data_IF_798718378870
#
_entry.id   IF_798718378870
#
_cell.length_a   1.000
_cell.length_b   1.000
_cell.length_c   1.000
_cell.angle_alpha   90.00
_cell.angle_beta   90.00
_cell.angle_gamma   90.00
#
_symmetry.space_group_name_H-M   'P 1'
#
loop_
_entity.id
_entity.type
_entity.pdbx_description
1 polymer ?
#
# COMPACT_ATOMS: atom_id res chain seq x y z
N UNK A 1 -3.37 -18.47 -11.79
CA UNK A 1 -2.21 -17.89 -10.75
C UNK A 1 -1.16 -16.92 -11.80
N UNK A 2 -1.60 -15.51 -11.77
CA UNK A 2 -1.03 -13.84 -12.31
C UNK A 2 0.45 -14.03 -11.48
N UNK A 3 1.71 -14.10 -12.39
CA UNK A 3 2.97 -13.94 -11.36
C UNK A 3 2.43 -12.26 -10.73
N UNK A 4 3.41 -11.88 -9.89
CA UNK A 4 3.43 -10.25 -9.60
C UNK A 4 4.43 -9.84 -10.18
N UNK A 5 3.91 -8.30 -10.87
CA UNK A 5 4.60 -7.38 -12.26
C UNK A 5 5.77 -7.10 -11.25
N UNK A 6 5.42 -6.79 -9.84
CA UNK A 6 6.29 -6.40 -8.78
C UNK A 6 6.70 -6.75 -7.62
N UNK A 7 7.36 -7.15 -6.90
CA UNK A 7 8.20 -7.60 -6.01
C UNK A 7 9.01 -6.85 -5.42
N UNK A 8 8.38 -5.87 -4.07
CA UNK A 8 9.90 -5.11 -3.63
C UNK A 8 9.66 -4.95 -1.68
N UNK A 9 11.08 -4.60 -1.22
CA UNK A 9 10.89 -4.37 0.24
C UNK A 9 10.91 -2.90 0.33
N UNK A 10 10.53 -2.49 0.71
CA UNK A 10 10.80 -0.66 1.44
C UNK A 10 9.85 -0.23 2.96
N UNK A 11 9.76 1.08 2.94
CA UNK A 11 9.07 1.37 4.15
C UNK A 11 7.91 2.93 3.52
N UNK A 12 6.97 2.72 4.17
CA UNK A 12 5.59 3.32 4.12
C UNK A 12 6.16 5.05 4.47
N UNK A 13 6.17 5.73 3.26
CA UNK A 13 6.65 7.40 3.53
C UNK A 13 5.90 8.19 3.99
N UNK A 14 4.68 8.50 3.33
CA UNK A 14 3.11 8.85 3.82
C UNK A 14 2.17 8.19 2.92
N UNK A 15 1.07 8.64 3.75
CA UNK A 15 -0.23 8.17 3.36
C UNK A 15 -0.49 9.51 2.17
N UNK A 16 -0.71 9.50 1.09
CA UNK A 16 -1.41 10.32 0.24
C UNK A 16 -2.77 11.01 0.34
N UNK A 17 -3.71 9.66 0.64
CA UNK A 17 -5.33 10.06 0.70
C UNK A 17 -5.75 8.78 0.29
N UNK A 18 -7.28 9.45 0.56
CA UNK A 18 -8.31 8.23 -0.14
C UNK A 18 -9.34 9.20 -1.00
N UNK A 19 -9.13 8.49 -1.99
CA UNK A 19 -10.32 8.79 -3.18
C UNK A 19 -11.50 7.83 -3.16
N UNK A 20 -12.62 8.93 -3.30
CA UNK A 20 -14.20 8.07 -2.98
C UNK A 20 -15.27 9.01 -3.52
N UNK A 21 -16.41 8.15 -3.77
CA UNK A 21 -17.47 8.72 -3.43
C UNK A 21 -18.65 9.04 -2.23
N UNK A 22 -19.30 9.43 -1.81
CA UNK A 22 -20.01 9.67 -0.66
C UNK A 22 -21.04 8.34 -1.30
N UNK A 23 -21.19 7.93 -0.03
CA UNK A 23 -22.33 6.88 -0.16
C UNK A 23 -22.27 5.31 -1.10
N UNK A 24 -20.90 5.39 -1.66
CA UNK A 24 -20.14 4.44 -2.80
C UNK A 24 -19.11 3.95 -1.96
N UNK A 25 -19.14 3.05 -1.32
CA UNK A 25 -18.13 2.12 -0.72
C UNK A 25 -17.06 1.41 -1.27
N UNK A 26 -17.69 0.63 -2.23
CA UNK A 26 -16.95 -0.01 -3.28
C UNK A 26 -15.67 0.91 -4.10
N UNK A 27 -15.82 2.11 -3.96
CA UNK A 27 -14.82 3.08 -4.53
C UNK A 27 -13.81 3.33 -3.85
N UNK A 28 -13.92 3.38 -2.41
CA UNK A 28 -12.79 3.56 -1.59
C UNK A 28 -11.51 3.34 -1.82
N UNK A 29 -10.72 4.35 -2.35
CA UNK A 29 -9.07 4.00 -2.34
C UNK A 29 -8.32 4.35 -1.80
N UNK A 30 -7.24 4.16 -0.79
CA UNK A 30 -6.25 4.95 -0.15
C UNK A 30 -4.74 4.62 -0.81
N UNK A 31 -4.44 5.66 -1.24
CA UNK A 31 -3.09 5.61 -1.63
C UNK A 31 -1.54 5.95 -0.71
N UNK A 32 -0.94 5.32 -0.85
CA UNK A 32 0.43 5.40 0.29
C UNK A 32 1.71 5.63 -1.04
N UNK A 33 2.76 6.12 -0.17
CA UNK A 33 3.55 6.29 -1.26
C UNK A 33 4.77 5.15 -0.54
N UNK A 34 5.61 4.74 -0.89
CA UNK A 34 6.76 3.44 -0.50
C UNK A 34 7.96 3.80 -1.27
N UNK A 35 9.09 3.86 -0.68
CA UNK A 35 10.14 4.19 -0.46
C UNK A 35 11.17 2.74 -0.85
N UNK A 36 10.90 2.72 -2.01
CA UNK A 36 12.25 1.23 -2.64
C UNK A 36 12.99 0.50 -2.10
N UNK A 37 13.37 -0.11 -0.84
CA UNK A 37 14.61 -0.15 -0.26
C UNK A 37 14.96 -1.27 -1.49
N UNK A 38 14.46 -2.36 -1.44
CA UNK A 38 14.65 -3.61 -2.30
C UNK A 38 14.10 -4.12 -3.55
N UNK A 39 14.08 -4.24 -4.66
CA UNK A 39 13.32 -4.69 -5.55
C UNK A 39 13.76 -6.50 -5.92
N UNK A 40 12.92 -7.22 -5.52
CA UNK A 40 13.60 -8.86 -5.51
C UNK A 40 12.60 -8.94 -6.95
N UNK A 41 11.48 -8.53 -7.81
CA UNK A 41 11.22 -8.48 -9.29
C UNK A 41 11.04 -7.20 -9.48
N UNK A 42 11.17 -7.18 -11.09
CA UNK A 42 11.10 -5.55 -11.85
C UNK A 42 11.86 -5.07 -12.22
N UNK A 43 11.22 -4.30 -13.20
CA UNK A 43 12.37 -3.02 -13.56
C UNK A 43 12.32 -1.69 -12.71
N UNK A 44 12.64 -1.66 -11.85
CA UNK A 44 12.53 -0.30 -10.60
C UNK A 44 13.87 -0.30 -10.03
N UNK A 45 14.18 0.68 -10.14
CA UNK A 45 15.50 1.62 -9.20
C UNK A 45 15.37 0.96 -7.69
N UNK A 46 16.44 0.69 -7.01
CA UNK A 46 16.35 0.81 -5.53
C UNK A 46 16.67 2.20 -5.02
N UNK A 47 16.48 2.90 -4.26
CA UNK A 47 15.64 4.21 -3.77
C UNK A 47 14.68 5.13 -4.88
N UNK A 48 13.46 4.45 -5.25
CA UNK A 48 12.41 4.87 -6.04
C UNK A 48 11.28 5.10 -4.81
N UNK A 49 10.05 6.15 -5.17
CA UNK A 49 8.92 6.30 -4.45
C UNK A 49 8.19 5.62 -5.39
N UNK A 50 7.33 4.63 -5.03
CA UNK A 50 5.87 4.14 -5.59
C UNK A 50 4.88 3.95 -5.29
N UNK A 51 3.47 4.80 -5.77
CA UNK A 51 2.19 4.68 -5.35
C UNK A 51 1.43 3.52 -5.16
N UNK A 52 0.99 3.24 -4.37
CA UNK A 52 0.35 2.01 -4.13
C UNK A 52 -0.89 2.23 -3.46
N UNK A 53 -2.11 1.51 -4.28
CA UNK A 53 -2.80 2.04 -4.17
C UNK A 53 -4.47 0.82 -3.52
N UNK A 54 -4.75 0.93 -1.80
CA UNK A 54 -5.73 -0.16 -1.34
C UNK A 54 -7.44 0.06 -1.50
N UNK A 55 -7.97 -0.81 -1.73
CA UNK A 55 -9.20 -0.64 -1.74
C UNK A 55 -9.19 -0.51 0.09
N UNK A 56 -10.35 0.39 0.68
CA UNK A 56 -10.69 0.65 1.63
C UNK A 56 -10.36 2.60 1.78
N UNK A 57 -10.09 2.65 3.04
CA UNK A 57 -10.14 4.21 3.44
C UNK A 57 -11.21 4.64 4.50
N UNK A 58 -10.44 6.00 4.70
CA UNK A 58 -11.22 6.84 6.28
C UNK A 58 -11.99 8.28 5.24
N UNK A 59 -12.98 8.61 5.37
CA UNK A 59 -13.36 9.84 4.66
C UNK A 59 -13.46 10.97 5.48
N UNK A 60 -12.86 10.98 6.76
CA UNK A 60 -13.19 11.34 8.35
C UNK A 60 -14.41 11.46 8.62
N UNK A 61 -15.61 10.45 8.35
CA UNK A 61 -17.07 10.09 8.99
C UNK A 61 -17.28 8.81 9.12
N UNK A 62 -16.72 7.47 7.84
CA UNK A 62 -16.63 5.99 7.31
C UNK A 62 -15.64 6.01 7.34
N UNK A 63 -15.24 5.05 8.05
CA UNK A 63 -14.13 4.24 7.45
C UNK A 63 -14.42 2.49 6.70
N UNK A 64 -14.17 2.66 6.14
CA UNK A 64 -14.10 1.53 4.75
C UNK A 64 -13.23 0.60 5.14
N UNK A 65 -13.37 -0.68 5.24
CA UNK A 65 -12.38 -1.74 6.27
C UNK A 65 -13.04 -2.94 5.11
N UNK A 66 -12.19 -3.27 3.75
CA UNK A 66 -12.39 -4.49 3.31
C UNK A 66 -11.88 -5.33 4.27
N UNK A 67 -12.88 -6.41 4.48
CA UNK A 67 -11.98 -7.64 5.49
C UNK A 67 -10.63 -8.28 5.01
N UNK A 68 -10.40 -8.24 3.78
CA UNK A 68 -9.05 -8.32 3.29
C UNK A 68 -8.37 -7.46 2.69
N UNK A 69 -8.53 -6.48 3.65
CA UNK A 69 -7.20 -5.30 3.34
C UNK A 69 -7.07 -4.77 4.47
N UNK A 70 -5.38 -4.73 4.34
CA UNK A 70 -4.47 -4.38 5.68
C UNK A 70 -3.78 -3.17 4.80
N UNK A 71 -4.49 -2.23 5.60
CA UNK A 71 -4.21 -0.58 5.26
C UNK A 71 -2.85 -0.39 5.74
N UNK A 72 -1.82 0.00 4.86
CA UNK A 72 -0.89 0.55 4.88
C UNK A 72 -0.42 1.85 5.59
N UNK A 73 0.21 2.00 6.56
CA UNK A 73 0.63 3.14 7.50
C UNK A 73 2.15 3.59 7.48
N UNK A 74 2.42 4.62 8.01
CA UNK A 74 3.34 5.54 7.53
C UNK A 74 4.66 4.75 9.01
N UNK A 75 5.69 4.93 7.89
CA UNK A 75 6.93 4.02 8.71
C UNK A 75 7.00 3.11 8.92
N UNK A 76 5.70 2.28 8.61
CA UNK A 76 5.90 0.91 7.61
C UNK A 76 6.85 0.25 7.14
N UNK A 77 7.71 -0.86 7.39
CA UNK A 77 8.74 -1.95 6.57
C UNK A 77 7.95 -2.68 6.07
N UNK A 78 7.35 -2.93 4.63
CA UNK A 78 6.94 -4.02 4.00
C UNK A 78 7.50 -4.87 3.03
N UNK A 79 6.77 -6.07 2.36
CA UNK A 79 7.36 -6.61 1.68
C UNK A 79 5.82 -6.27 0.75
N UNK A 80 6.12 -6.16 -0.69
CA UNK A 80 4.15 -6.02 -1.37
C UNK A 80 4.86 -6.93 -2.28
N UNK A 81 4.29 -7.54 -3.15
CA UNK A 81 3.54 -8.02 -4.32
C UNK A 81 2.20 -7.54 -5.10
N UNK A 82 3.23 -6.99 -6.13
CA UNK A 82 2.25 -5.79 -6.42
C UNK A 82 1.53 -6.14 -8.31
N UNK A 83 0.63 -6.13 -8.44
CA UNK A 83 0.20 -5.72 -10.01
C UNK A 83 -0.16 -4.43 -10.27
N UNK A 84 0.39 -4.24 -11.51
CA UNK A 84 0.72 -3.04 -12.16
C UNK A 84 -0.22 -3.13 -13.25
N UNK A 85 -1.58 -2.10 -13.08
CA UNK A 85 -2.44 -1.80 -13.69
C UNK A 85 -2.29 -0.70 -14.70
N UNK A 86 -3.54 -1.04 -15.88
CA UNK A 86 -2.94 -0.22 -16.93
C UNK A 86 -3.04 1.24 -16.97
N UNK A 87 -3.79 2.25 -15.37
CA UNK A 87 -3.24 3.00 -15.23
C UNK A 87 -1.76 3.81 -14.97
N UNK A 88 -1.13 2.43 -15.13
CA UNK A 88 0.44 3.14 -14.26
C UNK A 88 0.47 2.73 -13.01
N UNK A 89 -0.69 2.41 -12.10
CA UNK A 89 -0.70 2.11 -10.80
C UNK A 89 -0.02 1.07 -9.93
N UNK A 90 0.18 0.81 -8.78
CA UNK A 90 0.96 -0.41 -8.41
C UNK A 90 -0.56 -0.87 -7.01
N UNK A 91 -1.33 -2.14 -7.37
CA UNK A 91 -2.29 -2.34 -5.94
C UNK A 91 -1.14 -3.76 -5.87
N UNK A 92 -1.90 -4.45 -4.19
CA UNK A 92 -1.34 -5.42 -3.66
C UNK A 92 -1.98 -6.43 -4.33
N UNK A 93 -1.88 -8.02 -4.88
CA UNK A 93 -1.81 -9.01 -5.49
C UNK A 93 -3.25 -9.38 -4.74
N UNK A 94 -4.18 -9.91 -4.55
CA UNK A 94 -5.10 -10.58 -3.81
C UNK A 94 -5.75 -9.58 -2.56
N UNK A 95 -5.13 -8.16 -2.93
CA UNK A 95 -5.20 -7.67 -1.07
C UNK A 95 -4.25 -7.36 -0.40
N UNK A 96 -4.67 -8.61 0.41
CA UNK A 96 -3.84 -8.81 1.36
C UNK A 96 -2.37 -9.34 1.57
N UNK A 97 -2.84 -10.93 0.31
CA UNK A 97 -1.73 -11.59 0.13
C UNK A 97 -0.76 -11.02 -0.35
N UNK A 98 -0.58 -9.94 -0.69
CA UNK A 98 0.01 -9.51 -1.30
C UNK A 98 0.62 -8.55 -0.09
N UNK A 99 0.56 -7.99 0.51
CA UNK A 99 1.24 -7.08 1.64
C UNK A 99 1.64 -8.40 3.41
N UNK A 100 2.66 -8.10 3.09
CA UNK A 100 3.67 -8.79 4.23
C UNK A 100 4.11 -6.76 5.26
N UNK A 101 4.12 -6.98 6.51
CA UNK A 101 4.06 -5.97 7.30
C UNK A 101 5.40 -6.81 8.19
N UNK A 102 6.73 -6.36 7.81
CA UNK A 102 7.54 -6.88 8.68
C UNK A 102 8.14 -6.11 10.00
N UNK A 103 8.24 -4.95 9.96
CA UNK A 103 8.33 -3.96 11.74
C UNK A 103 7.09 -2.65 11.47
N UNK A 104 6.73 -2.57 12.40
CA UNK A 104 6.34 -0.91 12.74
C UNK A 104 7.05 -0.98 13.88
N UNK A 105 7.54 0.56 13.06
CA UNK A 105 8.35 1.32 14.22
C UNK A 105 7.36 2.37 15.16
N UNK A 106 6.55 1.52 16.33
CA UNK A 106 6.17 2.68 17.25
C UNK A 106 6.82 3.89 17.39
N UNK A 107 6.32 5.17 17.52
CA UNK A 107 6.80 6.15 18.32
C UNK A 107 7.16 5.87 19.66
N UNK A 108 8.12 5.74 20.11
CA UNK A 108 9.28 5.51 21.07
C UNK A 108 8.74 7.04 22.14
N UNK A 109 7.15 6.81 22.76
CA UNK A 109 7.47 7.64 23.82
C UNK A 109 8.60 7.75 24.71
N UNK A 110 9.15 8.58 24.19
CA UNK A 110 10.08 9.41 25.36
C UNK A 110 10.22 9.03 26.93
N UNK A 111 11.17 8.40 27.31
CA UNK A 111 10.91 8.50 29.21
C UNK A 111 10.97 10.16 29.89
#
# INVERSE_FOLDING_TARGET
MEAADLVIKGTVVEEVGSTFTKGKYVEYTTEVNVQIADVLKGDLASNEIITVSQMGGFDGEVTVISESTTLLKEQQEVKLFLHKSSDGKYRPINEDDGVYILEQRGKVNGI
#
